data_IF_071585522380
#
_entry.id   IF_071585522380
#
_cell.length_a   1.000
_cell.length_b   1.000
_cell.length_c   1.000
_cell.angle_alpha   90.00
_cell.angle_beta   90.00
_cell.angle_gamma   90.00
#
_symmetry.space_group_name_H-M   'P 1'
#
loop_
_entity.id
_entity.type
_entity.pdbx_description
1 polymer ?
#
# COMPACT_ATOMS: atom_id res chain seq x y z
N UNK A 1 -26.37 6.25 17.34
CA UNK A 1 -26.69 7.01 16.15
C UNK A 1 -25.02 6.76 15.28
N UNK A 2 -25.65 5.95 14.31
CA UNK A 2 -24.57 5.46 12.82
C UNK A 2 -24.33 6.67 12.05
N UNK A 3 -23.51 7.08 11.94
CA UNK A 3 -23.47 8.03 10.26
C UNK A 3 -22.01 7.66 9.49
N UNK A 4 -22.67 7.08 8.80
CA UNK A 4 -22.26 6.14 7.88
C UNK A 4 -22.12 6.75 6.23
N UNK A 5 -21.81 7.34 5.40
CA UNK A 5 -21.14 7.49 4.05
C UNK A 5 -20.24 7.01 3.09
N UNK A 6 -21.19 6.47 1.93
CA UNK A 6 -19.82 6.25 0.79
C UNK A 6 -19.38 7.78 0.12
N UNK A 7 -18.09 7.85 0.98
CA UNK A 7 -17.21 9.16 0.47
C UNK A 7 -15.48 8.44 0.76
N UNK A 8 -14.75 9.17 -0.16
CA UNK A 8 -13.54 8.92 -0.39
C UNK A 8 -12.64 8.76 1.36
N UNK A 9 -13.25 9.39 2.38
CA UNK A 9 -12.61 9.67 3.64
C UNK A 9 -13.10 10.14 4.25
N UNK A 10 -13.22 9.96 5.84
CA UNK A 10 -13.77 10.60 6.62
C UNK A 10 -13.67 12.04 7.19
N UNK A 11 -12.59 12.50 6.21
CA UNK A 11 -12.72 13.77 6.64
C UNK A 11 -13.63 14.79 5.44
N UNK A 12 -13.73 14.02 4.41
CA UNK A 12 -14.48 14.05 3.28
C UNK A 12 -16.14 14.08 3.85
N UNK A 13 -16.49 13.18 4.75
CA UNK A 13 -17.78 13.21 5.75
C UNK A 13 -17.96 14.73 6.52
N UNK A 14 -17.03 14.55 6.77
CA UNK A 14 -17.23 15.60 8.40
C UNK A 14 -16.90 17.33 7.41
N UNK A 15 -16.31 17.00 6.30
CA UNK A 15 -16.65 18.86 5.39
C UNK A 15 -17.67 19.21 4.93
N UNK A 16 -18.90 17.45 4.25
CA UNK A 16 -19.64 17.45 4.34
C UNK A 16 -21.20 18.08 5.45
N UNK A 17 -20.48 17.45 6.70
CA UNK A 17 -21.37 17.79 7.71
C UNK A 17 -20.68 19.20 8.30
N UNK A 18 -19.76 19.75 8.30
CA UNK A 18 -19.50 21.33 8.62
C UNK A 18 -20.26 22.40 7.71
N UNK A 19 -20.01 22.00 5.93
CA UNK A 19 -20.91 23.16 5.38
C UNK A 19 -22.17 22.74 5.61
N UNK A 20 -23.33 21.20 6.14
CA UNK A 20 -24.72 21.92 6.07
C UNK A 20 -24.32 22.45 7.61
N UNK A 21 -23.75 22.53 8.80
CA UNK A 21 -24.00 23.25 9.76
C UNK A 21 -23.34 24.92 9.72
N UNK A 22 -23.14 24.92 8.82
CA UNK A 22 -22.35 26.30 8.44
C UNK A 22 -21.57 26.53 9.30
N UNK A 23 -20.49 25.82 9.84
CA UNK A 23 -19.52 26.04 10.35
C UNK A 23 -18.12 26.48 9.31
N UNK A 24 -17.87 27.50 10.21
CA UNK A 24 -16.66 28.30 9.55
C UNK A 24 -15.60 27.76 9.21
N UNK A 25 -14.57 27.29 7.90
CA UNK A 25 -13.50 27.35 7.54
C UNK A 25 -12.53 27.64 7.76
N UNK A 26 -11.56 27.50 8.86
CA UNK A 26 -10.88 28.58 8.26
C UNK A 26 -9.38 27.47 7.85
N UNK A 27 -8.71 28.46 7.55
CA UNK A 27 -7.04 27.89 7.20
C UNK A 27 -6.23 26.82 8.07
N UNK A 28 -6.77 26.51 9.22
CA UNK A 28 -5.82 25.34 9.89
C UNK A 28 -7.07 23.96 9.36
N UNK A 29 -7.77 24.84 9.75
CA UNK A 29 -9.22 22.97 9.69
C UNK A 29 -9.15 22.90 8.33
N UNK A 30 -9.53 23.65 7.43
CA UNK A 30 -9.27 23.52 5.57
C UNK A 30 -7.97 22.68 5.57
N UNK A 31 -6.47 23.17 6.31
CA UNK A 31 -5.81 22.31 5.71
C UNK A 31 -5.28 20.43 6.43
N UNK A 32 -6.23 20.58 7.31
CA UNK A 32 -6.81 19.46 8.58
C UNK A 32 -7.38 18.10 7.61
N UNK A 33 -8.62 18.85 6.79
CA UNK A 33 -9.44 17.87 6.74
C UNK A 33 -9.05 18.10 5.17
N UNK A 34 -8.07 19.20 4.38
CA UNK A 34 -7.27 18.69 2.87
C UNK A 34 -6.60 16.93 3.33
N UNK A 35 -5.45 17.49 4.38
CA UNK A 35 -4.66 16.11 4.70
C UNK A 35 -5.43 14.76 4.35
N UNK A 36 -6.46 14.52 5.26
CA UNK A 36 -6.97 13.44 5.42
C UNK A 36 -7.93 12.94 4.18
N UNK A 37 -8.33 13.74 3.60
CA UNK A 37 -8.79 13.58 1.92
C UNK A 37 -7.47 12.91 1.02
N UNK A 38 -6.37 14.05 1.23
CA UNK A 38 -5.34 13.49 0.28
C UNK A 38 -4.71 12.20 0.22
N UNK A 39 -4.30 11.98 1.63
CA UNK A 39 -3.85 11.08 1.83
C UNK A 39 -4.84 9.35 1.53
N UNK A 40 -5.88 9.51 1.80
CA UNK A 40 -7.23 8.73 1.90
C UNK A 40 -7.36 8.05 0.18
N UNK A 41 -6.93 9.41 -0.26
CA UNK A 41 -7.15 8.81 -1.83
C UNK A 41 -5.75 8.39 -2.67
N UNK A 42 -4.89 8.34 -1.78
CA UNK A 42 -3.39 7.78 -2.53
C UNK A 42 -3.15 9.21 -3.09
N UNK A 43 -2.90 10.29 -2.65
CA UNK A 43 -2.80 11.53 -3.27
C UNK A 43 -3.76 11.62 -4.73
N UNK A 44 -5.07 11.45 -4.24
CA UNK A 44 -5.78 11.28 -5.70
C UNK A 44 -6.06 10.29 -6.83
N UNK A 45 -4.91 9.16 -6.11
CA UNK A 45 -4.53 8.16 -7.52
C UNK A 45 -5.37 7.35 -7.56
N UNK A 46 -6.62 7.11 -6.63
CA UNK A 46 -7.71 5.98 -6.43
C UNK A 46 -9.37 6.75 -6.32
N UNK A 47 -9.42 7.73 -6.86
CA UNK A 47 -10.49 8.39 -6.15
C UNK A 47 -11.32 9.25 -7.19
N UNK A 48 -12.62 9.02 -6.82
CA UNK A 48 -13.55 9.71 -8.09
C UNK A 48 -13.75 11.65 -7.71
N UNK A 49 -14.17 11.99 -9.04
CA UNK A 49 -14.19 13.87 -9.05
C UNK A 49 -14.87 14.53 -7.84
N UNK A 50 -15.48 13.94 -7.12
CA UNK A 50 -15.94 14.40 -5.42
C UNK A 50 -14.56 15.18 -4.80
N UNK A 51 -14.20 13.85 -4.61
CA UNK A 51 -12.92 14.94 -3.58
C UNK A 51 -11.82 15.85 -4.35
N UNK A 52 -11.97 15.62 -6.05
CA UNK A 52 -11.07 16.71 -6.42
C UNK A 52 -11.96 18.02 -6.39
N UNK A 53 -13.13 17.85 -5.73
CA UNK A 53 -13.78 18.99 -5.77
C UNK A 53 -13.90 19.36 -4.60
N UNK A 54 -13.97 18.76 -3.60
CA UNK A 54 -13.40 18.93 -1.98
C UNK A 54 -11.89 19.98 -1.72
N UNK A 55 -11.18 18.83 -2.48
CA UNK A 55 -9.94 19.78 -2.10
C UNK A 55 -10.18 21.23 -2.92
N UNK A 56 -10.46 21.25 -3.88
CA UNK A 56 -10.54 22.75 -4.52
C UNK A 56 -10.87 23.55 -3.73
N UNK A 57 -12.12 23.40 -3.39
CA UNK A 57 -12.64 24.31 -2.01
C UNK A 57 -11.72 24.89 -0.87
N UNK A 58 -11.32 23.15 -0.27
CA UNK A 58 -10.63 23.78 0.51
C UNK A 58 -9.16 24.64 -0.09
N UNK A 59 -8.51 24.69 -0.76
CA UNK A 59 -7.72 25.07 -1.13
C UNK A 59 -8.05 26.56 -1.25
N UNK A 60 -9.31 27.07 -1.89
CA UNK A 60 -9.92 28.50 -1.98
C UNK A 60 -10.21 28.70 -0.84
N UNK A 61 -10.19 28.18 0.58
CA UNK A 61 -10.32 28.54 1.69
C UNK A 61 -8.93 28.44 2.48
N UNK A 62 -8.04 28.67 1.88
CA UNK A 62 -6.37 29.06 2.28
C UNK A 62 -5.94 27.61 2.64
N UNK A 63 -5.97 26.25 2.27
CA UNK A 63 -5.57 25.32 3.26
C UNK A 63 -3.84 25.39 2.57
N UNK A 64 -3.12 25.36 3.55
CA UNK A 64 -1.79 25.10 3.77
C UNK A 64 -1.31 23.61 2.72
N UNK A 65 -1.49 24.09 1.57
CA UNK A 65 -1.56 22.26 0.59
C UNK A 65 0.06 22.34 0.06
N UNK A 66 0.48 23.24 -0.36
CA UNK A 66 2.32 23.21 -0.52
C UNK A 66 2.72 22.51 0.37
N UNK A 67 3.20 23.73 1.17
CA UNK A 67 4.16 23.52 2.18
C UNK A 67 3.30 23.00 3.46
N UNK A 68 2.32 22.90 3.80
CA UNK A 68 1.88 21.78 4.99
C UNK A 68 1.61 20.60 4.61
N UNK A 69 1.19 20.11 3.10
CA UNK A 69 0.49 18.72 2.75
C UNK A 69 1.60 18.14 2.27
N UNK A 70 2.04 18.78 0.84
CA UNK A 70 2.70 18.21 -0.38
C UNK A 70 4.04 18.05 -0.42
N UNK A 71 4.35 19.37 0.16
CA UNK A 71 6.32 19.08 0.69
C UNK A 71 6.06 18.28 1.98
N UNK A 72 5.10 18.26 2.89
CA UNK A 72 5.56 17.44 4.22
C UNK A 72 5.36 15.94 4.16
N UNK A 73 4.64 15.60 3.58
CA UNK A 73 4.04 14.05 3.09
C UNK A 73 4.25 13.63 2.06
N UNK A 74 4.32 14.07 1.27
CA UNK A 74 4.89 13.04 -0.70
C UNK A 74 5.73 13.80 -0.59
N UNK A 75 6.67 14.77 -0.15
CA UNK A 75 8.40 14.83 -0.86
C UNK A 75 9.14 15.01 0.67
N UNK A 76 8.84 14.27 1.63
CA UNK A 76 9.14 13.87 3.02
C UNK A 76 9.97 12.86 3.08
N UNK A 77 9.30 11.72 2.08
CA UNK A 77 9.97 10.34 2.11
C UNK A 77 11.08 10.14 3.01
N UNK A 78 12.18 9.42 3.88
CA UNK A 78 13.43 9.11 3.96
C UNK A 78 13.94 9.24 2.47
N UNK A 79 15.20 9.56 2.63
CA UNK A 79 16.30 8.88 1.30
C UNK A 79 16.55 7.34 1.96
N UNK A 80 16.85 6.78 3.01
CA UNK A 80 16.51 5.13 3.34
C UNK A 80 15.20 4.71 2.98
N UNK A 81 14.34 5.04 2.73
CA UNK A 81 13.54 4.48 1.79
C UNK A 81 13.37 4.10 0.37
N UNK A 82 13.76 5.33 0.21
CA UNK A 82 14.14 5.34 -1.39
C UNK A 82 15.07 4.21 -1.55
N UNK A 83 16.43 4.46 -1.02
CA UNK A 83 17.34 3.11 -1.02
C UNK A 83 16.97 1.50 -1.14
N UNK A 84 15.57 1.62 0.05
CA UNK A 84 14.79 0.51 -0.16
C UNK A 84 14.01 -0.34 -1.27
N UNK A 85 13.62 1.02 -2.19
CA UNK A 85 12.59 0.75 -2.94
C UNK A 85 13.80 0.56 -4.18
N UNK A 86 14.48 0.98 -4.03
CA UNK A 86 16.02 0.27 -4.83
C UNK A 86 16.52 -0.81 -5.08
N UNK A 87 16.59 -1.18 -3.67
CA UNK A 87 16.86 -2.43 -3.73
C UNK A 87 15.61 -3.44 -4.18
N UNK A 88 15.21 -3.19 -3.83
CA UNK A 88 13.30 -4.26 -3.86
C UNK A 88 13.27 -4.24 -5.46
N UNK A 89 13.64 -3.28 -6.25
CA UNK A 89 13.47 -3.38 -7.98
C UNK A 89 15.01 -4.01 -8.36
N UNK A 90 15.99 -3.73 -7.70
CA UNK A 90 17.13 -4.88 -7.85
C UNK A 90 17.12 -6.03 -7.41
N UNK A 91 16.59 -6.12 -6.70
CA UNK A 91 16.10 -7.93 -6.38
C UNK A 91 14.89 -8.32 -7.05
N UNK A 92 14.35 -7.51 -8.03
CA UNK A 92 12.82 -8.07 -8.49
C UNK A 92 12.84 -9.19 -9.68
N UNK A 93 12.36 -9.86 -9.74
CA UNK A 93 12.09 -11.43 -10.50
C UNK A 93 10.65 -11.27 -11.30
N UNK A 94 10.74 -11.99 -12.08
CA UNK A 94 9.31 -12.37 -13.10
C UNK A 94 9.44 -13.75 -12.91
N UNK A 95 8.24 -13.91 -13.34
CA UNK A 95 8.25 -15.44 -13.34
C UNK A 95 6.98 -15.73 -14.00
N UNK A 96 6.01 -16.30 -15.03
CA UNK A 96 5.08 -16.57 -15.81
C UNK A 96 4.55 -18.22 -14.84
N UNK A 97 3.17 -17.78 -14.73
CA UNK A 97 2.76 -19.60 -14.34
C UNK A 97 1.03 -19.34 -14.35
N UNK A 98 0.79 -20.45 -15.02
CA UNK A 98 -0.55 -20.52 -15.96
C UNK A 98 -1.07 -19.42 -16.66
N UNK A 99 0.04 -18.66 -17.24
CA UNK A 99 -0.48 -17.45 -18.53
C UNK A 99 -0.64 -16.23 -17.25
N UNK A 100 -0.24 -16.70 -16.07
CA UNK A 100 -0.22 -15.40 -15.15
C UNK A 100 1.20 -14.58 -14.54
N UNK A 101 1.74 -12.91 -15.39
CA UNK A 101 2.60 -12.47 -14.91
C UNK A 101 2.90 -12.15 -13.23
N UNK A 102 3.79 -13.31 -12.90
CA UNK A 102 4.27 -13.27 -11.38
C UNK A 102 5.45 -12.02 -10.64
N UNK A 103 5.15 -10.99 -10.44
CA UNK A 103 6.68 -10.52 -9.93
C UNK A 103 7.08 -10.55 -8.04
N UNK A 104 8.07 -10.04 -8.40
CA UNK A 104 8.29 -10.56 -6.64
C UNK A 104 9.76 -10.36 -6.21
N UNK A 105 10.07 -9.64 -5.17
CA UNK A 105 11.41 -9.17 -4.82
C UNK A 105 11.41 -9.95 -3.03
N UNK A 106 13.26 -9.93 -3.06
CA UNK A 106 13.34 -10.66 -1.63
C UNK A 106 13.79 -9.67 -0.77
N UNK A 107 14.45 -9.84 0.14
CA UNK A 107 15.10 -8.60 1.26
C UNK A 107 15.53 -8.91 2.26
N UNK A 108 17.27 -9.83 2.69
CA UNK A 108 17.44 -10.55 3.26
C UNK A 108 17.66 -9.26 4.94
N UNK A 109 17.66 -9.72 6.45
CA UNK A 109 17.47 -9.07 7.22
C UNK A 109 18.37 -7.76 7.54
N UNK A 110 19.83 -8.47 6.63
CA UNK A 110 21.03 -7.96 6.61
C UNK A 110 21.18 -6.43 5.50
N UNK A 111 20.03 -6.18 4.60
CA UNK A 111 20.17 -5.71 3.67
C UNK A 111 19.04 -4.34 4.60
N UNK A 112 18.11 -5.17 4.94
CA UNK A 112 16.98 -4.18 6.11
C UNK A 112 17.95 -3.49 6.89
N UNK A 113 18.77 -4.20 7.64
CA UNK A 113 19.81 -3.62 8.94
C UNK A 113 20.30 -2.46 8.20
N UNK A 114 21.06 -2.57 6.99
CA UNK A 114 22.12 -2.11 6.60
C UNK A 114 21.64 -0.65 6.32
N UNK A 115 20.00 -0.58 5.89
CA UNK A 115 19.86 0.30 5.32
C UNK A 115 19.29 1.58 6.59
N UNK A 116 19.19 0.92 7.76
CA UNK A 116 18.58 1.47 9.35
C UNK A 116 17.03 1.23 9.17
N UNK A 117 16.47 0.49 8.22
CA UNK A 117 15.33 0.45 8.57
C UNK A 117 14.65 -0.33 9.71
N UNK A 118 13.37 0.06 9.86
CA UNK A 118 12.46 -0.77 11.27
C UNK A 118 11.99 -1.66 10.65
N UNK A 119 10.73 -2.35 11.58
CA UNK A 119 10.37 -3.66 10.79
C UNK A 119 8.80 -2.93 9.69
N UNK A 120 8.75 -2.03 10.43
CA UNK A 120 6.81 -1.26 9.60
C UNK A 120 7.38 -0.82 8.32
N UNK A 121 8.69 0.33 8.29
CA UNK A 121 9.30 0.68 7.14
C UNK A 121 9.77 -0.70 6.17
N UNK A 122 10.18 -1.72 6.44
CA UNK A 122 10.16 -2.89 5.54
C UNK A 122 9.37 -3.48 5.11
N UNK A 123 8.24 -3.53 5.75
CA UNK A 123 6.66 -3.77 5.94
C UNK A 123 5.57 -3.46 4.49
N UNK A 124 6.43 -2.18 4.16
CA UNK A 124 5.82 -1.25 3.42
C UNK A 124 6.46 -1.54 1.94
N UNK A 125 7.05 -2.18 1.35
CA UNK A 125 7.78 -2.20 0.31
C UNK A 125 7.18 -3.05 -0.63
N UNK A 126 6.37 -3.79 -0.27
CA UNK A 126 5.26 -4.39 -1.85
C UNK A 126 4.30 -3.25 -2.19
N UNK A 127 4.06 -2.40 -1.36
CA UNK A 127 2.90 -1.52 -1.97
C UNK A 127 3.79 -0.64 -3.03
N UNK A 128 4.81 -0.20 -2.94
CA UNK A 128 6.21 0.10 -3.31
C UNK A 128 5.97 -0.31 -5.09
N UNK A 129 6.26 -1.81 -5.18
CA UNK A 129 6.07 -2.61 -6.17
C UNK A 129 4.66 -2.73 -6.73
N UNK A 130 3.84 -2.45 -5.64
CA UNK A 130 2.56 -2.47 -7.04
C UNK A 130 2.31 -1.66 -8.01
N UNK A 131 3.32 -0.55 -7.68
CA UNK A 131 3.32 0.77 -8.91
C UNK A 131 3.17 -0.24 -10.64
N UNK A 132 4.36 -1.19 -10.62
CA UNK A 132 4.40 -1.63 -11.40
C UNK A 132 3.45 -2.52 -12.37
N UNK A 133 3.45 -2.22 -13.38
CA UNK A 133 2.84 -2.40 -14.40
C UNK A 133 2.77 -3.90 -15.03
N UNK A 134 1.95 -4.98 -15.77
CA UNK A 134 1.96 -5.90 -16.25
C UNK A 134 2.02 -7.26 -15.17
N UNK A 135 1.73 -6.90 -14.12
CA UNK A 135 1.83 -8.26 -13.27
C UNK A 135 0.70 -8.11 -12.91
N UNK A 136 -0.17 -9.64 -12.39
CA UNK A 136 -1.30 -10.29 -11.52
C UNK A 136 -1.13 -10.05 -10.63
N UNK A 137 0.24 -10.54 -9.73
CA UNK A 137 0.39 -11.02 -8.45
C UNK A 137 1.43 -10.43 -8.25
N UNK A 138 1.62 -9.27 -7.65
CA UNK A 138 3.48 -8.85 -6.58
C UNK A 138 3.08 -9.43 -5.20
N UNK A 139 4.51 -9.88 -4.84
CA UNK A 139 4.69 -9.77 -3.79
C UNK A 139 6.30 -9.80 -3.28
N UNK A 140 6.11 -9.41 -1.80
CA UNK A 140 7.76 -9.72 -0.95
C UNK A 140 7.93 -10.44 -0.21
N UNK A 141 8.92 -11.21 -0.07
CA UNK A 141 9.27 -11.78 1.08
C UNK A 141 10.55 -11.18 1.72
N UNK A 142 10.33 -10.81 2.65
CA UNK A 142 11.09 -9.87 3.93
C UNK A 142 11.90 -10.33 5.11
N UNK A 143 12.72 -10.82 5.40
CA UNK A 143 13.33 -11.75 6.29
C UNK A 143 13.57 -10.86 7.45
N UNK A 144 12.80 -11.56 8.67
CA UNK A 144 13.07 -11.10 10.57
C UNK A 144 14.12 -11.94 10.84
N UNK A 145 14.21 -11.71 12.12
CA UNK A 145 14.94 -12.57 12.99
C UNK A 145 15.07 -14.29 13.43
N UNK A 146 13.03 -14.35 13.63
CA UNK A 146 13.27 -15.67 13.70
C UNK A 146 11.89 -16.14 12.47
N UNK A 147 11.98 -15.23 11.66
CA UNK A 147 10.69 -15.39 10.37
C UNK A 147 11.06 -15.30 9.03
N UNK A 148 10.01 -15.48 8.18
CA UNK A 148 10.30 -14.62 6.93
C UNK A 148 8.54 -14.24 6.85
N UNK A 149 8.38 -12.11 6.64
CA UNK A 149 7.30 -12.23 5.86
C UNK A 149 7.19 -12.42 4.85
N UNK A 150 5.64 -12.88 4.22
CA UNK A 150 5.36 -12.28 2.56
C UNK A 150 4.35 -11.42 2.56
N UNK A 151 4.35 -10.75 2.07
CA UNK A 151 3.19 -9.87 1.58
C UNK A 151 3.09 -9.64 0.15
N UNK A 152 1.52 -9.59 -0.05
CA UNK A 152 1.16 -9.72 -1.48
C UNK A 152 -0.09 -8.76 -1.23
N UNK A 153 0.19 -8.43 -3.28
CA UNK A 153 -0.76 -7.96 -3.60
C UNK A 153 -1.21 -7.98 -4.75
N UNK A 154 -2.31 -7.32 -5.40
CA UNK A 154 -2.96 -7.51 -7.17
C UNK A 154 -4.10 -6.59 -7.18
N UNK A 155 -4.30 -6.40 -8.50
CA UNK A 155 -5.08 -4.87 -8.89
C UNK A 155 -6.27 -6.19 -9.50
N UNK A 156 -6.01 -7.63 -10.20
CA UNK A 156 -6.92 -8.22 -10.77
C UNK A 156 -7.27 -9.63 -10.25
N UNK A 157 -6.90 -9.99 -9.06
CA UNK A 157 -6.75 -11.73 -8.40
C UNK A 157 -6.44 -11.62 -7.10
N UNK A 158 -7.55 -12.50 -6.73
CA UNK A 158 -7.84 -13.04 -5.14
C UNK A 158 -6.82 -13.58 -4.56
N UNK A 159 -5.32 -12.76 -3.80
CA UNK A 159 -4.46 -13.45 -3.42
C UNK A 159 -4.82 -13.77 -1.82
N UNK A 160 -5.97 -13.95 -1.47
CA UNK A 160 -6.26 -14.17 0.20
C UNK A 160 -6.14 -15.86 0.47
N UNK A 161 -6.66 -16.63 -1.01
CA UNK A 161 -6.66 -18.02 -0.91
C UNK A 161 -5.05 -18.62 -1.29
N UNK A 162 -4.15 -17.73 -1.61
CA UNK A 162 -2.77 -18.23 -1.30
C UNK A 162 -2.10 -17.63 -0.70
N UNK A 163 -2.58 -16.76 0.36
CA UNK A 163 -2.11 -16.63 1.85
C UNK A 163 -2.90 -17.98 2.61
N UNK A 164 -3.64 -17.69 2.92
CA UNK A 164 -4.39 -19.14 3.63
C UNK A 164 -4.22 -20.27 3.46
N UNK A 165 -3.11 -20.66 2.61
CA UNK A 165 -2.61 -21.88 2.16
C UNK A 165 -1.27 -22.15 2.56
N UNK A 166 -0.45 -20.42 2.64
CA UNK A 166 0.78 -20.29 3.16
C UNK A 166 0.52 -19.94 4.50
N UNK A 167 -0.89 -20.09 5.17
CA UNK A 167 -1.04 -20.13 6.66
C UNK A 167 -1.23 -18.48 7.14
N UNK A 168 -1.57 -17.60 6.81
CA UNK A 168 -1.92 -16.30 6.82
C UNK A 168 -3.28 -16.05 6.28
N UNK A 169 -3.65 -14.47 5.82
CA UNK A 169 -4.75 -14.25 5.24
C UNK A 169 -5.08 -12.70 4.64
N UNK A 170 -6.39 -12.30 4.82
CA UNK A 170 -5.99 -10.85 4.40
C UNK A 170 -7.60 -10.70 3.23
N UNK A 171 -7.28 -9.61 2.86
CA UNK A 171 -8.28 -9.29 1.41
C UNK A 171 -7.78 -9.84 0.08
N UNK A 172 -8.86 -9.94 -0.59
CA UNK A 172 -8.49 -10.06 -2.16
C UNK A 172 -7.41 -9.65 -2.55
N UNK A 173 -6.77 -8.51 -2.46
CA UNK A 173 -6.23 -7.57 -3.25
C UNK A 173 -4.92 -7.39 -2.68
N UNK A 174 -5.19 -7.51 -1.28
CA UNK A 174 -3.73 -7.36 0.14
C UNK A 174 -3.56 -7.77 0.74
N UNK A 175 -2.82 -9.23 0.77
CA UNK A 175 -3.10 -10.47 1.96
C UNK A 175 -1.25 -10.47 2.36
N UNK A 176 -1.49 -11.12 3.77
CA UNK A 176 0.16 -11.60 3.90
C UNK A 176 0.15 -13.17 4.39
N UNK A 177 1.09 -13.09 4.64
CA UNK A 177 1.43 -14.66 5.74
C UNK A 177 2.83 -14.96 6.11
N UNK A 178 3.23 -15.54 7.36
CA UNK A 178 4.46 -15.28 8.26
C UNK A 178 4.75 -17.24 7.41
N UNK A 179 6.16 -17.26 7.67
CA UNK A 179 6.85 -18.36 7.07
C UNK A 179 7.88 -18.78 8.85
N UNK A 180 8.28 -19.78 9.24
CA UNK A 180 9.19 -20.21 10.02
C UNK A 180 10.78 -19.55 9.23
N UNK A 181 11.87 -19.53 10.13
CA UNK A 181 12.78 -18.96 9.38
C UNK A 181 13.04 -20.07 8.72
N UNK A 182 14.13 -20.07 7.33
CA UNK A 182 14.61 -20.83 6.56
C UNK A 182 15.18 -19.70 5.59
N UNK A 183 16.20 -20.63 4.75
CA UNK A 183 17.00 -19.59 3.80
C UNK A 183 15.50 -19.21 2.75
N UNK A 184 15.93 -17.90 2.00
CA UNK A 184 14.86 -17.16 1.17
C UNK A 184 14.56 -18.31 -0.16
N UNK A 185 15.67 -18.75 -0.73
CA UNK A 185 15.31 -19.46 -2.16
C UNK A 185 14.42 -20.66 -1.62
N UNK A 186 14.14 -21.15 0.05
CA UNK A 186 13.43 -21.87 0.26
C UNK A 186 11.69 -21.64 -0.20
N UNK A 187 11.87 -20.62 0.80
CA UNK A 187 10.52 -19.57 0.75
C UNK A 187 9.72 -19.14 -0.16
N UNK A 188 10.45 -18.96 -1.12
CA UNK A 188 10.65 -18.33 -2.70
C UNK A 188 9.92 -19.66 -3.17
N UNK A 189 10.58 -20.80 -3.29
CA UNK A 189 10.05 -21.90 -3.80
C UNK A 189 8.79 -22.47 -3.16
N UNK A 190 8.28 -22.23 -2.21
CA UNK A 190 7.14 -22.89 -1.39
C UNK A 190 6.14 -21.81 -1.41
N UNK A 191 6.36 -20.40 -1.44
CA UNK A 191 5.24 -19.42 -2.09
C UNK A 191 5.03 -19.93 -3.76
N UNK A 192 6.15 -19.96 -4.71
CA UNK A 192 5.72 -20.20 -6.21
C UNK A 192 5.11 -21.33 -5.75
N UNK A 193 4.92 -22.31 -5.18
CA UNK A 193 4.21 -23.70 -5.22
C UNK A 193 2.99 -23.56 -4.95
N UNK A 194 2.77 -22.63 -3.38
CA UNK A 194 1.42 -22.10 -3.15
C UNK A 194 0.64 -21.18 -4.29
N UNK A 195 0.92 -20.68 -5.28
CA UNK A 195 0.66 -20.00 -6.23
C UNK A 195 0.05 -21.11 -7.31
N UNK A 196 1.06 -21.87 -7.65
CA UNK A 196 0.54 -22.82 -8.95
C UNK A 196 -0.49 -24.01 -8.46
N UNK A 197 -0.34 -24.60 -7.04
CA UNK A 197 -1.64 -25.57 -5.77
C UNK A 197 -2.84 -24.57 -6.00
N UNK A 198 -2.92 -23.63 -5.46
CA UNK A 198 -4.27 -22.69 -5.30
C UNK A 198 -4.32 -22.55 -7.15
N UNK A 199 -3.97 -21.46 -7.98
CA UNK A 199 -3.67 -21.43 -9.39
C UNK A 199 -4.29 -19.51 -8.92
N UNK A 200 -4.15 -19.03 -9.96
CA UNK A 200 -4.65 -17.68 -10.20
C UNK A 200 -6.33 -17.22 -10.83
N UNK A 201 -7.05 -16.72 -9.54
CA UNK A 201 -8.18 -16.29 -10.11
C UNK A 201 -8.65 -14.62 -9.81
N UNK A 202 -9.06 -14.67 -11.22
CA UNK A 202 -9.40 -13.22 -11.37
C UNK A 202 -10.31 -12.79 -10.36
N UNK A 203 -10.73 -11.37 -9.98
CA UNK A 203 -11.54 -11.17 -9.05
C UNK A 203 -12.78 -10.15 -10.13
N UNK A 204 -14.08 -10.68 -10.08
CA UNK A 204 -15.05 -10.11 -11.12
C UNK A 204 -15.25 -9.10 -9.87
#
# INVERSE_FOLDING_TARGET
MNYVKNKSSACAVLLELFKEWKIKINRELATKILLGIYTDTGYFSHDNGEAIKDAAFLIEKRANYLDGIVNKIKYSVPLRIKKYIALLYQNFKIIQINNHNIGYSVATMHQIKSLGLNLAEARGGVNDLQELGGFDIIFTLTELEDKIKGSLRSRTCDISIIARELGGGGHKKASAFVLPRMPLEQAEKQVLEAIRKVGVHKIN
#
